data_IF_125120398140
#
_entry.id   IF_125120398140
#
_cell.length_a   1.000
_cell.length_b   1.000
_cell.length_c   1.000
_cell.angle_alpha   90.00
_cell.angle_beta   90.00
_cell.angle_gamma   90.00
#
_symmetry.space_group_name_H-M   'P 1'
#
loop_
_entity.id
_entity.type
_entity.pdbx_description
1 polymer ?
#
# COMPACT_ATOMS: atom_id res chain seq x y z
N UNK A 1 -24.66 22.15 14.21
CA UNK A 1 -25.36 21.04 13.92
C UNK A 1 -24.58 20.52 12.86
N UNK A 2 -24.07 19.60 12.84
CA UNK A 2 -23.17 19.56 11.35
C UNK A 2 -24.34 18.62 10.11
N UNK A 3 -24.20 18.85 9.11
CA UNK A 3 -25.53 18.61 8.40
C UNK A 3 -24.86 17.31 7.46
N UNK A 4 -25.74 16.26 8.37
CA UNK A 4 -25.25 14.70 8.31
C UNK A 4 -25.82 14.38 6.59
N UNK A 5 -25.83 15.35 5.65
CA UNK A 5 -26.31 15.20 4.37
C UNK A 5 -24.90 15.06 3.81
N UNK A 6 -24.66 16.51 4.28
CA UNK A 6 -23.49 17.18 3.48
C UNK A 6 -21.85 16.50 3.85
N UNK A 7 -22.08 15.82 4.76
CA UNK A 7 -20.95 14.74 5.01
C UNK A 7 -21.18 13.46 4.52
N UNK A 8 -22.55 13.27 4.52
CA UNK A 8 -22.24 11.83 3.63
C UNK A 8 -22.51 11.87 2.09
N UNK A 9 -22.26 13.31 1.59
CA UNK A 9 -21.70 13.85 -0.29
C UNK A 9 -20.62 14.03 0.13
N UNK A 10 -20.15 13.99 1.05
CA UNK A 10 -18.58 14.07 0.79
C UNK A 10 -17.65 13.22 0.76
N UNK A 11 -18.11 12.30 1.69
CA UNK A 11 -17.56 10.96 1.82
C UNK A 11 -18.15 9.44 0.93
N UNK A 12 -18.90 10.38 0.34
CA UNK A 12 -19.39 9.25 -0.86
C UNK A 12 -18.10 10.26 -2.04
N UNK A 13 -18.30 11.13 -2.70
CA UNK A 13 -17.28 11.87 -3.44
C UNK A 13 -16.03 11.37 -3.19
N UNK A 14 -15.49 11.30 -2.50
CA UNK A 14 -13.99 11.02 -1.48
C UNK A 14 -13.81 9.60 -1.80
N UNK A 15 -15.04 8.45 -1.54
CA UNK A 15 -14.80 7.64 -1.38
C UNK A 15 -14.73 6.78 -2.99
N UNK A 16 -15.82 8.00 -4.39
CA UNK A 16 -15.48 7.46 -5.31
C UNK A 16 -14.64 7.97 -5.89
N UNK A 17 -13.89 8.70 -5.37
CA UNK A 17 -12.63 9.64 -6.08
C UNK A 17 -11.35 8.44 -5.86
N UNK A 18 -11.57 7.93 -4.74
CA UNK A 18 -10.23 6.71 -4.61
C UNK A 18 -10.68 5.76 -4.88
N UNK A 19 -12.23 5.01 -4.87
CA UNK A 19 -12.07 3.87 -5.90
C UNK A 19 -12.41 4.36 -7.44
N UNK A 20 -12.22 5.33 -7.93
CA UNK A 20 -12.03 5.72 -9.59
C UNK A 20 -10.66 5.47 -9.83
N UNK A 21 -9.75 6.61 -8.65
CA UNK A 21 -8.34 6.37 -8.99
C UNK A 21 -7.55 4.95 -8.76
N UNK A 22 -7.89 3.84 -7.76
CA UNK A 22 -7.52 3.05 -7.87
C UNK A 22 -7.77 2.11 -9.13
N UNK A 23 -8.87 2.62 -9.80
CA UNK A 23 -9.38 1.41 -10.77
C UNK A 23 -8.86 1.87 -11.86
N UNK A 24 -8.33 2.96 -12.48
CA UNK A 24 -7.60 3.71 -13.01
C UNK A 24 -6.12 3.44 -13.12
N UNK A 25 -5.59 3.36 -11.79
CA UNK A 25 -4.33 2.96 -11.61
C UNK A 25 -4.42 1.31 -12.21
N UNK A 26 -5.35 0.47 -11.76
CA UNK A 26 -4.94 -0.81 -12.08
C UNK A 26 -5.09 -0.57 -13.92
N UNK A 27 -6.40 -0.37 -14.36
CA UNK A 27 -6.32 0.11 -15.81
C UNK A 27 -5.26 0.40 -16.17
N UNK A 28 -4.26 1.25 -16.01
CA UNK A 28 -2.86 1.87 -16.80
C UNK A 28 -1.81 0.89 -16.62
N UNK A 29 -1.90 0.53 -15.21
CA UNK A 29 -0.85 -0.45 -15.24
C UNK A 29 -0.54 -2.11 -15.85
N UNK A 30 -2.25 -2.08 -16.39
CA UNK A 30 -2.20 -3.46 -16.99
C UNK A 30 -2.13 -2.75 -18.58
N UNK A 31 -2.21 -1.63 -19.24
CA UNK A 31 -2.31 -0.99 -20.04
C UNK A 31 -0.38 -0.86 -20.24
N UNK A 32 0.09 -0.83 -19.21
CA UNK A 32 1.96 -0.56 -19.09
C UNK A 32 2.84 -1.90 -18.94
N UNK A 33 2.08 -2.76 -18.61
CA UNK A 33 2.23 -4.36 -18.72
C UNK A 33 2.01 -4.76 -19.95
N UNK A 34 1.01 -4.86 -20.63
CA UNK A 34 0.75 -5.07 -22.11
C UNK A 34 1.73 -4.31 -22.95
N UNK A 35 2.16 -3.22 -22.63
CA UNK A 35 3.05 -2.37 -23.94
C UNK A 35 4.52 -2.91 -23.44
N UNK A 36 4.54 -3.22 -22.36
CA UNK A 36 6.53 -4.02 -22.28
C UNK A 36 6.52 -5.23 -22.75
N UNK A 37 4.95 -6.57 -22.75
CA UNK A 37 5.19 -7.04 -22.95
C UNK A 37 4.91 -7.31 -25.13
N UNK A 38 4.33 -6.30 -25.27
CA UNK A 38 4.76 -6.10 -27.04
C UNK A 38 5.41 -5.83 -27.32
N UNK A 39 6.33 -4.71 -26.37
CA UNK A 39 7.75 -4.21 -27.10
C UNK A 39 8.97 -5.42 -27.21
N UNK A 40 8.89 -6.60 -26.43
CA UNK A 40 9.71 -7.43 -26.85
C UNK A 40 9.75 -8.32 -27.93
N UNK A 41 8.73 -8.22 -28.83
CA UNK A 41 8.52 -9.11 -29.95
C UNK A 41 8.56 -8.65 -31.22
N UNK A 42 8.61 -7.31 -31.31
CA UNK A 42 8.72 -7.03 -33.04
C UNK A 42 9.95 -5.91 -33.29
N UNK A 43 11.21 -6.42 -33.47
CA UNK A 43 12.08 -5.69 -34.41
C UNK A 43 11.90 -6.55 -35.77
N UNK A 44 11.45 -5.86 -36.46
CA UNK A 44 11.65 -5.76 -37.87
C UNK A 44 10.61 -5.11 -38.59
N UNK A 45 10.78 -3.90 -39.37
CA UNK A 45 9.92 -3.25 -40.69
C UNK A 45 8.73 -2.89 -40.49
N UNK A 46 8.34 -1.05 -40.40
CA UNK A 46 8.45 -0.26 -41.44
C UNK A 46 7.64 0.65 -41.57
N UNK A 47 7.83 1.64 -42.24
CA UNK A 47 7.67 3.35 -41.66
C UNK A 47 6.41 3.68 -42.10
N UNK A 48 6.27 4.74 -41.63
CA UNK A 48 5.78 6.52 -42.37
C UNK A 48 4.99 7.25 -41.71
N UNK A 49 5.75 8.06 -40.73
CA UNK A 49 5.26 9.87 -40.13
C UNK A 49 4.15 10.41 -41.06
N UNK A 50 2.89 10.91 -39.92
CA UNK A 50 3.13 11.91 -40.18
C UNK A 50 2.50 12.78 -39.09
N UNK A 51 4.25 13.35 -37.83
CA UNK A 51 4.53 13.82 -37.44
C UNK A 51 5.67 14.92 -37.87
N UNK A 52 5.03 16.43 -38.20
CA UNK A 52 5.61 16.92 -38.71
C UNK A 52 5.66 18.78 -37.88
N UNK A 53 4.56 18.10 -36.93
CA UNK A 53 4.39 19.62 -35.85
C UNK A 53 4.64 20.08 -35.11
N UNK A 54 5.08 18.92 -33.96
CA UNK A 54 5.47 18.50 -32.46
C UNK A 54 6.54 18.43 -32.38
N UNK A 55 7.19 18.03 -33.16
CA UNK A 55 9.07 17.91 -33.41
C UNK A 55 9.57 19.13 -32.99
N UNK A 56 9.37 19.97 -34.14
CA UNK A 56 9.83 21.94 -34.14
C UNK A 56 10.17 22.12 -33.15
N UNK A 57 8.92 22.35 -32.15
CA UNK A 57 8.82 22.76 -30.48
C UNK A 57 10.09 22.30 -29.77
N UNK A 58 10.27 21.41 -29.39
CA UNK A 58 10.95 20.34 -28.84
C UNK A 58 12.44 20.22 -28.88
N UNK A 59 12.78 19.65 -30.49
CA UNK A 59 13.92 20.48 -31.02
C UNK A 59 14.80 21.66 -31.11
N UNK A 60 13.67 22.61 -31.16
CA UNK A 60 14.14 23.88 -30.62
C UNK A 60 14.30 24.30 -28.93
N UNK A 61 13.48 23.98 -28.48
CA UNK A 61 13.64 23.92 -26.80
C UNK A 61 15.41 22.74 -26.35
N UNK A 62 15.54 21.59 -26.64
CA UNK A 62 16.97 21.05 -26.73
C UNK A 62 17.87 21.50 -27.42
N UNK A 63 17.78 22.18 -28.70
CA UNK A 63 19.54 23.36 -29.17
C UNK A 63 18.96 24.19 -28.21
N UNK A 64 18.53 24.88 -27.42
CA UNK A 64 18.90 26.39 -26.89
C UNK A 64 19.22 25.57 -25.49
N UNK A 65 19.24 24.36 -24.94
CA UNK A 65 19.46 24.25 -23.53
C UNK A 65 20.82 23.34 -23.76
N UNK A 66 21.73 22.90 -25.25
CA UNK A 66 22.64 22.66 -25.63
C UNK A 66 23.34 23.95 -26.16
N UNK A 67 22.78 24.79 -26.72
CA UNK A 67 23.65 25.95 -26.91
C UNK A 67 23.89 27.03 -25.48
N UNK A 68 23.01 26.95 -24.47
CA UNK A 68 23.28 27.42 -23.58
C UNK A 68 24.64 26.46 -22.44
N UNK A 69 24.60 25.60 -22.80
CA UNK A 69 25.59 24.66 -22.03
C UNK A 69 26.74 25.07 -22.72
N UNK A 70 27.10 24.97 -24.25
CA UNK A 70 28.21 25.14 -25.38
C UNK A 70 28.84 26.29 -24.52
N UNK A 71 27.97 27.58 -24.37
CA UNK A 71 28.45 28.80 -24.18
C UNK A 71 28.84 28.70 -22.86
N UNK A 72 28.44 27.67 -21.59
CA UNK A 72 29.37 27.97 -20.12
C UNK A 72 30.81 27.07 -20.02
N UNK A 73 30.70 26.08 -21.23
CA UNK A 73 31.74 24.79 -20.89
C UNK A 73 32.60 24.97 -22.00
N UNK A 74 32.64 25.57 -22.99
CA UNK A 74 33.26 25.31 -23.92
C UNK A 74 33.14 24.15 -25.05
N UNK A 75 33.85 24.14 -25.89
CA UNK A 75 34.26 22.86 -26.83
C UNK A 75 34.83 21.66 -26.16
N UNK A 76 36.31 22.32 -25.18
CA UNK A 76 36.97 20.87 -24.90
C UNK A 76 36.08 20.63 -23.31
N UNK A 77 35.60 21.45 -23.16
CA UNK A 77 34.21 20.96 -21.85
C UNK A 77 32.93 20.32 -21.89
N UNK A 78 32.91 20.27 -23.11
CA UNK A 78 32.00 19.64 -23.74
C UNK A 78 32.12 17.91 -23.99
N UNK A 79 33.84 18.16 -24.70
CA UNK A 79 34.44 16.97 -25.52
C UNK A 79 34.92 16.10 -24.19
N UNK A 80 35.15 17.06 -23.15
CA UNK A 80 35.43 16.40 -21.36
C UNK A 80 34.50 15.33 -21.08
N UNK A 81 32.94 16.35 -20.94
CA UNK A 81 31.98 15.57 -20.61
C UNK A 81 31.10 14.61 -21.28
N UNK A 82 31.32 14.54 -22.77
CA UNK A 82 31.26 13.27 -23.45
C UNK A 82 31.83 12.15 -22.93
N UNK A 83 33.25 12.56 -23.01
CA UNK A 83 34.31 11.23 -22.84
C UNK A 83 34.40 10.94 -21.40
N UNK A 84 33.96 11.51 -20.46
CA UNK A 84 33.38 11.06 -19.24
C UNK A 84 32.39 10.27 -19.28
N UNK A 85 31.46 10.63 -19.69
CA UNK A 85 30.02 10.16 -19.22
C UNK A 85 30.45 8.52 -20.25
N UNK A 86 30.82 8.55 -21.68
CA UNK A 86 31.04 7.63 -22.41
C UNK A 86 32.35 6.47 -21.52
N UNK A 87 33.01 6.84 -20.23
CA UNK A 87 33.90 6.30 -19.48
C UNK A 87 33.01 6.02 -18.82
N UNK A 88 31.75 6.43 -17.79
CA UNK A 88 31.24 6.14 -17.14
C UNK A 88 30.37 4.55 -17.55
N UNK A 89 29.56 5.07 -18.89
CA UNK A 89 28.75 3.94 -19.32
C UNK A 89 29.85 2.66 -19.82
N UNK A 90 30.62 2.95 -20.36
CA UNK A 90 31.86 1.66 -20.32
C UNK A 90 32.04 1.10 -18.92
N UNK A 91 32.39 1.54 -18.15
CA UNK A 91 32.92 1.38 -16.73
C UNK A 91 31.47 0.42 -16.21
N UNK A 92 30.27 1.03 -16.04
CA UNK A 92 29.21 0.22 -16.03
C UNK A 92 29.22 -1.06 -16.60
N UNK A 93 28.71 -1.08 -18.12
CA UNK A 93 28.57 -2.15 -18.72
C UNK A 93 30.18 -2.87 -18.55
N UNK A 94 30.90 -2.76 -18.30
CA UNK A 94 32.51 -3.40 -17.62
C UNK A 94 32.00 -4.18 -16.90
N UNK A 95 31.79 -3.22 -15.58
CA UNK A 95 31.32 -3.75 -14.10
C UNK A 95 29.90 -4.75 -14.42
N UNK A 96 28.89 -4.80 -15.02
CA UNK A 96 27.98 -5.83 -14.91
C UNK A 96 27.99 -6.77 -15.66
N UNK A 97 29.00 -6.77 -17.00
CA UNK A 97 29.22 -7.79 -17.34
C UNK A 97 30.38 -8.76 -16.59
N UNK A 98 31.31 -8.18 -15.75
CA UNK A 98 32.23 -8.68 -14.86
C UNK A 98 31.15 -9.23 -13.65
N UNK A 99 30.59 -8.68 -13.35
CA UNK A 99 29.30 -9.09 -12.64
C UNK A 99 28.33 -10.41 -12.57
N UNK A 100 28.25 -10.05 -14.20
CA UNK A 100 27.08 -11.04 -14.73
C UNK A 100 28.06 -12.54 -14.98
N UNK A 101 29.21 -12.26 -15.08
CA UNK A 101 30.11 -13.86 -15.94
C UNK A 101 30.90 -14.17 -14.73
N UNK A 102 31.39 -13.63 -13.61
CA UNK A 102 31.89 -14.91 -12.28
C UNK A 102 31.30 -15.05 -10.64
N UNK A 103 29.77 -13.47 -10.56
CA UNK A 103 29.57 -13.49 -9.16
C UNK A 103 28.21 -13.32 -9.11
N UNK A 104 27.26 -13.78 -9.58
CA UNK A 104 25.69 -13.53 -9.73
C UNK A 104 25.61 -14.38 -8.55
N UNK A 105 25.82 -15.83 -8.65
CA UNK A 105 25.17 -16.80 -7.92
C UNK A 105 25.65 -17.01 -6.34
N UNK A 106 26.99 -16.76 -6.20
CA UNK A 106 27.94 -16.11 -5.13
C UNK A 106 28.19 -14.57 -4.15
N UNK A 107 27.85 -14.05 -4.80
CA UNK A 107 27.11 -12.99 -4.26
C UNK A 107 26.02 -12.30 -3.70
N UNK A 108 24.94 -12.93 -4.46
CA UNK A 108 23.58 -13.15 -4.03
C UNK A 108 23.26 -13.60 -2.63
N UNK A 109 23.87 -14.99 -2.24
CA UNK A 109 23.65 -15.59 -1.34
C UNK A 109 24.71 -14.69 -0.05
N UNK A 110 25.62 -14.04 -0.56
CA UNK A 110 26.78 -13.27 0.81
C UNK A 110 25.94 -11.99 1.35
N UNK A 111 25.54 -11.46 0.28
CA UNK A 111 24.96 -9.62 0.77
C UNK A 111 23.54 -9.71 0.95
N UNK A 112 22.55 -10.88 0.70
CA UNK A 112 21.32 -10.99 1.16
C UNK A 112 21.04 -12.19 1.49
N UNK A 113 21.40 -12.21 3.35
CA UNK A 113 21.31 -13.66 4.44
C UNK A 113 19.77 -14.11 3.61
N UNK A 114 19.74 -15.33 3.89
CA UNK A 114 18.20 -16.00 3.79
C UNK A 114 16.93 -15.83 4.21
N UNK A 115 16.38 -14.98 3.97
CA UNK A 115 15.61 -14.21 4.17
C UNK A 115 15.09 -13.21 2.72
N UNK A 116 15.17 -13.68 2.11
CA UNK A 116 14.65 -13.35 0.45
C UNK A 116 13.41 -14.60 0.00
N UNK A 117 12.95 -14.97 1.02
CA UNK A 117 11.33 -15.89 0.60
C UNK A 117 10.40 -15.10 0.54
N UNK A 118 10.29 -13.69 0.89
CA UNK A 118 9.47 -13.39 1.02
C UNK A 118 9.13 -12.10 0.23
N UNK A 119 9.91 -11.81 -0.95
CA UNK A 119 9.50 -10.85 -1.88
C UNK A 119 9.18 -11.88 -2.93
N UNK A 120 9.10 -13.06 -3.21
CA UNK A 120 9.13 -14.09 -4.21
C UNK A 120 7.10 -13.81 -4.12
N UNK A 121 6.84 -13.91 -2.88
CA UNK A 121 5.04 -14.06 -2.53
C UNK A 121 4.26 -12.62 -3.32
N UNK A 122 4.90 -11.32 -3.15
CA UNK A 122 4.72 -10.22 -3.92
C UNK A 122 5.19 -10.06 -4.99
N UNK A 123 5.91 -10.69 -5.54
CA UNK A 123 6.62 -10.76 -7.34
C UNK A 123 6.62 -11.87 -7.96
N UNK A 124 6.10 -12.66 -7.40
CA UNK A 124 5.17 -14.08 -8.01
C UNK A 124 4.04 -13.63 -8.45
N UNK A 125 3.22 -13.02 -7.54
CA UNK A 125 2.16 -12.16 -8.29
C UNK A 125 1.82 -11.56 -9.11
N UNK A 126 3.16 -11.04 -9.42
CA UNK A 126 3.57 -10.54 -10.63
C UNK A 126 4.21 -10.88 -12.32
N UNK A 127 4.73 -12.41 -11.82
CA UNK A 127 5.60 -12.98 -12.32
C UNK A 127 5.37 -14.37 -12.73
N UNK A 128 3.67 -15.60 -12.20
CA UNK A 128 3.06 -15.91 -12.72
C UNK A 128 1.34 -15.51 -13.17
N UNK A 129 1.67 -14.80 -14.19
CA UNK A 129 0.61 -14.26 -15.05
C UNK A 129 1.21 -14.43 -16.43
N UNK A 130 2.38 -15.12 -16.70
CA UNK A 130 2.61 -15.63 -18.24
C UNK A 130 2.21 -17.24 -18.25
N UNK A 131 1.44 -18.24 -18.87
CA UNK A 131 1.52 -19.44 -19.18
C UNK A 131 0.57 -20.84 -18.17
N UNK A 132 -0.81 -20.00 -17.73
CA UNK A 132 -1.94 -20.95 -17.65
C UNK A 132 -2.98 -20.10 -17.78
N UNK A 133 -3.51 -20.16 -18.40
CA UNK A 133 -4.69 -20.09 -18.79
C UNK A 133 -6.08 -20.04 -17.37
N UNK A 134 -5.79 -19.51 -16.55
CA UNK A 134 -6.77 -19.44 -15.06
C UNK A 134 -7.95 -18.91 -15.96
N UNK A 135 -8.88 -20.16 -15.79
CA UNK A 135 -10.12 -19.22 -16.18
C UNK A 135 -10.36 -18.38 -14.85
N UNK A 136 -10.78 -17.44 -15.65
CA UNK A 136 -11.04 -15.79 -14.56
C UNK A 136 -12.07 -16.21 -13.91
N UNK A 137 -12.07 -16.31 -12.41
CA UNK A 137 -12.60 -17.16 -11.49
C UNK A 137 -14.04 -16.32 -11.28
N UNK A 138 -14.99 -16.73 -11.58
CA UNK A 138 -16.33 -16.39 -11.58
C UNK A 138 -16.42 -16.20 -10.26
N UNK A 139 -16.76 -15.21 -9.72
CA UNK A 139 -17.27 -14.62 -8.60
C UNK A 139 -18.28 -14.86 -8.63
N UNK A 140 -18.73 -16.09 -7.43
CA UNK A 140 -19.90 -17.04 -6.80
C UNK A 140 -20.16 -16.97 -5.44
N UNK A 141 -21.58 -17.05 -5.26
CA UNK A 141 -21.66 -17.08 -3.89
C UNK A 141 -21.49 -18.04 -2.74
N UNK A 142 -20.72 -18.90 -3.53
CA UNK A 142 -20.19 -19.84 -2.66
C UNK A 142 -18.81 -19.95 -2.45
N UNK A 143 -18.51 -19.11 -3.47
CA UNK A 143 -16.61 -18.40 -3.31
C UNK A 143 -16.47 -17.13 -1.94
N UNK A 144 -18.43 -16.17 -1.81
CA UNK A 144 -18.05 -15.53 -1.08
C UNK A 144 -18.58 -15.76 0.90
N UNK A 145 -18.97 -17.26 0.51
CA UNK A 145 -19.19 -18.53 1.96
C UNK A 145 -18.01 -18.45 2.34
N UNK A 146 -17.37 -18.81 1.45
CA UNK A 146 -16.34 -19.31 1.90
C UNK A 146 -14.78 -18.65 2.40
N UNK A 147 -14.90 -17.41 1.76
CA UNK A 147 -14.04 -16.37 2.14
C UNK A 147 -14.32 -15.90 3.92
N UNK A 148 -15.72 -15.75 3.88
CA UNK A 148 -16.31 -15.91 5.19
C UNK A 148 -16.24 -16.24 6.07
N UNK A 149 -16.47 -17.71 6.01
CA UNK A 149 -16.06 -18.82 6.98
C UNK A 149 -14.17 -18.31 6.65
N UNK A 150 -13.43 -18.40 5.73
CA UNK A 150 -11.86 -17.98 5.73
C UNK A 150 -11.58 -17.09 7.20
N UNK A 151 -12.13 -16.10 6.65
CA UNK A 151 -12.10 -14.67 7.57
C UNK A 151 -12.31 -14.90 9.16
N UNK A 152 -13.55 -16.10 9.09
CA UNK A 152 -13.99 -16.01 10.79
C UNK A 152 -12.85 -16.94 11.69
N UNK A 153 -12.83 -17.92 10.70
CA UNK A 153 -11.45 -18.74 11.20
C UNK A 153 -10.73 -18.38 11.48
N UNK A 154 -9.85 -17.18 10.79
CA UNK A 154 -8.59 -16.58 11.12
C UNK A 154 -8.60 -15.58 12.13
N UNK A 155 -10.03 -14.64 12.12
CA UNK A 155 -10.43 -13.65 13.15
C UNK A 155 -10.48 -15.17 14.78
N UNK A 156 -11.10 -15.71 14.93
CA UNK A 156 -10.32 -16.65 15.47
C UNK A 156 -9.59 -17.53 16.26
N UNK A 157 -8.31 -17.29 15.07
CA UNK A 157 -6.87 -18.46 15.49
C UNK A 157 -6.08 -17.04 15.88
N UNK A 158 -6.43 -15.75 15.36
CA UNK A 158 -5.79 -14.51 16.06
C UNK A 158 -6.00 -14.51 17.49
N UNK A 159 -7.53 -14.73 17.81
CA UNK A 159 -8.04 -14.30 19.23
C UNK A 159 -7.55 -15.27 20.02
N UNK A 160 -6.93 -16.07 19.53
CA UNK A 160 -6.32 -17.51 20.44
C UNK A 160 -4.84 -16.55 20.59
N UNK A 161 -3.87 -16.32 20.17
CA UNK A 161 -2.54 -16.09 20.05
C UNK A 161 -2.16 -15.04 21.33
N UNK A 162 -1.28 -15.25 22.11
CA UNK A 162 -0.95 -14.60 23.16
C UNK A 162 -0.67 -13.23 22.76
N UNK A 163 -0.90 -12.52 23.78
CA UNK A 163 -0.44 -10.18 23.59
C UNK A 163 -0.28 -10.60 25.16
N UNK A 164 0.66 -9.65 25.25
CA UNK A 164 1.00 -8.92 26.41
C UNK A 164 -0.05 -8.20 26.69
N UNK A 165 -0.16 -7.83 28.01
CA UNK A 165 -1.21 -7.01 28.70
C UNK A 165 -0.70 -5.77 28.55
N UNK A 166 -2.37 -4.87 28.37
CA UNK A 166 -1.97 -3.29 28.16
C UNK A 166 -1.23 -3.05 28.96
N UNK A 167 -0.53 -1.85 28.58
CA UNK A 167 0.08 -1.09 29.87
C UNK A 167 0.00 0.55 29.75
N UNK A 168 0.24 0.89 31.03
CA UNK A 168 -0.09 2.87 30.61
C UNK A 168 0.83 3.51 30.19
N UNK A 169 0.23 4.38 29.03
CA UNK A 169 1.29 5.59 28.45
C UNK A 169 1.03 6.93 28.93
N UNK A 170 2.17 7.44 29.30
CA UNK A 170 2.16 8.73 29.80
C UNK A 170 2.28 9.36 28.36
N UNK A 171 1.41 10.97 28.25
CA UNK A 171 1.34 11.44 26.98
C UNK A 171 2.63 12.07 26.15
N UNK A 172 3.95 12.26 26.66
CA UNK A 172 5.25 12.12 26.52
C UNK A 172 5.74 11.27 26.59
N UNK A 173 5.17 10.28 26.37
CA UNK A 173 6.37 8.33 26.71
C UNK A 173 6.52 8.18 25.05
N UNK A 174 7.99 7.97 24.95
CA UNK A 174 8.62 7.68 23.74
C UNK A 174 8.33 6.77 23.04
N UNK A 175 7.05 6.02 24.35
CA UNK A 175 6.47 4.84 23.57
C UNK A 175 5.52 4.86 22.44
N UNK A 176 4.79 5.85 22.26
CA UNK A 176 4.13 6.45 21.70
C UNK A 176 4.59 6.43 19.77
N UNK A 177 5.73 6.99 20.20
CA UNK A 177 6.29 6.62 18.46
C UNK A 177 6.77 5.20 18.04
N UNK A 178 6.88 4.64 18.88
CA UNK A 178 7.59 3.16 18.92
C UNK A 178 5.80 2.28 18.34
N UNK A 179 5.26 2.77 19.19
CA UNK A 179 3.64 2.32 19.03
C UNK A 179 3.42 2.42 17.72
N UNK A 180 3.64 3.61 16.99
CA UNK A 180 2.97 5.14 15.70
C UNK A 180 3.68 3.83 14.60
N UNK A 181 4.76 3.73 14.51
CA UNK A 181 5.38 3.02 13.72
C UNK A 181 5.15 1.49 13.32
N UNK A 182 4.65 1.12 14.48
CA UNK A 182 3.85 -0.46 15.06
C UNK A 182 2.62 -1.05 14.32
N UNK A 183 1.78 0.42 14.43
CA UNK A 183 0.47 0.42 13.46
C UNK A 183 0.96 0.16 12.00
N UNK A 184 1.87 0.28 11.17
CA UNK A 184 2.05 0.44 10.09
C UNK A 184 2.58 -1.28 9.72
N UNK A 185 2.69 -2.10 10.92
CA UNK A 185 3.13 -3.66 11.06
C UNK A 185 2.76 -4.29 9.93
N UNK A 186 1.16 -4.69 9.74
CA UNK A 186 0.77 -5.32 8.29
C UNK A 186 1.38 -5.15 7.26
N UNK A 187 1.53 -4.27 6.74
CA UNK A 187 1.71 -3.73 5.72
C UNK A 187 3.40 -3.82 5.45
N UNK A 188 3.73 -2.88 6.69
CA UNK A 188 5.57 -3.42 7.02
C UNK A 188 6.12 -4.68 6.55
N UNK A 189 5.11 -5.44 7.49
CA UNK A 189 5.46 -6.74 7.23
C UNK A 189 5.56 -7.57 5.64
N UNK A 190 3.98 -7.26 4.70
CA UNK A 190 4.01 -7.94 3.49
C UNK A 190 5.15 -7.09 2.45
N UNK A 191 5.62 -6.03 2.84
CA UNK A 191 6.54 -4.88 1.74
C UNK A 191 8.26 -5.43 2.32
N UNK A 192 8.52 -6.00 3.22
CA UNK A 192 9.48 -6.46 3.55
C UNK A 192 10.62 -5.40 4.23
N UNK A 193 9.38 -4.36 4.75
CA UNK A 193 10.13 -3.14 5.33
C UNK A 193 10.62 -3.16 6.73
N UNK A 194 11.56 -2.47 7.11
CA UNK A 194 12.01 -2.46 8.46
C UNK A 194 11.16 -1.78 9.38
N UNK A 195 11.05 -1.91 10.62
CA UNK A 195 9.82 -1.68 11.65
C UNK A 195 10.67 -1.28 12.77
N UNK A 196 11.75 -1.57 12.53
CA UNK A 196 12.57 -0.67 13.90
C UNK A 196 12.67 1.25 14.18
N UNK A 197 12.51 1.96 12.89
CA UNK A 197 12.54 3.11 13.17
C UNK A 197 11.86 3.77 11.40
N UNK A 198 11.49 5.11 12.21
CA UNK A 198 10.98 5.61 11.04
C UNK A 198 10.89 5.12 9.48
N UNK A 199 12.00 5.69 9.22
CA UNK A 199 12.48 4.98 7.37
C UNK A 199 11.97 3.50 7.65
N UNK A 200 11.65 2.98 6.12
CA UNK A 200 10.95 1.73 6.22
C UNK A 200 12.56 1.00 5.12
N UNK A 201 13.21 1.49 4.98
CA UNK A 201 14.07 0.94 4.25
C UNK A 201 15.55 1.75 3.96
N UNK A 202 16.78 1.40 3.33
CA UNK A 202 17.84 2.24 3.17
C UNK A 202 17.60 3.38 2.19
N UNK A 203 18.23 4.63 2.20
CA UNK A 203 17.96 5.47 1.49
C UNK A 203 19.48 5.31 0.24
N UNK A 204 18.80 4.00 -0.41
CA UNK A 204 19.93 4.22 -1.72
C UNK A 204 18.48 4.57 -3.14
N UNK A 205 19.10 5.04 -4.06
CA UNK A 205 17.68 5.19 -5.38
C UNK A 205 16.67 4.19 -6.00
N UNK A 206 17.36 2.76 -6.14
CA UNK A 206 16.66 1.49 -6.02
C UNK A 206 15.21 1.78 -5.38
N UNK A 207 15.94 1.45 -4.34
CA UNK A 207 14.55 1.46 -2.85
C UNK A 207 13.73 2.62 -2.90
N UNK A 208 14.09 3.94 -2.76
CA UNK A 208 13.19 4.60 -3.19
C UNK A 208 12.38 4.89 -4.65
N UNK A 209 13.13 4.38 -5.53
CA UNK A 209 12.36 4.38 -6.66
C UNK A 209 11.53 3.27 -6.55
N UNK A 210 11.64 2.14 -5.87
CA UNK A 210 10.55 0.85 -5.61
C UNK A 210 9.45 1.72 -4.77
N UNK A 211 9.50 2.22 -3.70
CA UNK A 211 8.85 2.86 -2.54
C UNK A 211 7.55 3.93 -3.29
N UNK A 212 8.48 4.75 -4.41
CA UNK A 212 7.57 5.89 -4.90
C UNK A 212 6.78 5.25 -6.09
N UNK A 213 7.24 4.00 -6.63
CA UNK A 213 6.35 3.42 -7.97
C UNK A 213 5.04 3.01 -7.43
N UNK A 214 5.58 1.82 -6.20
CA UNK A 214 4.60 1.50 -5.19
C UNK A 214 3.58 2.21 -4.73
N UNK A 215 3.84 3.45 -4.57
CA UNK A 215 2.86 4.27 -3.77
C UNK A 215 2.13 5.26 -4.51
N UNK A 216 2.57 5.16 -6.12
CA UNK A 216 1.92 6.01 -7.10
C UNK A 216 1.01 5.52 -8.10
N UNK A 217 1.66 3.70 -8.19
CA UNK A 217 0.83 3.14 -9.08
C UNK A 217 -0.29 2.33 -7.73
N UNK A 218 -0.52 2.05 -6.84
CA UNK A 218 -0.96 1.51 -5.86
C UNK A 218 -2.12 2.36 -4.84
N UNK A 219 -1.44 3.52 -5.24
CA UNK A 219 -2.17 4.36 -3.96
C UNK A 219 -2.70 5.43 -5.06
N UNK A 220 -2.29 6.02 -6.39
CA UNK A 220 -2.74 7.53 -7.16
C UNK A 220 -1.81 8.51 -5.98
N UNK A 221 -0.85 8.31 -5.28
CA UNK A 221 -0.48 9.22 -4.76
C UNK A 221 0.87 10.03 -5.61
N UNK A 222 0.75 11.46 -6.02
CA UNK A 222 1.96 11.76 -6.18
C UNK A 222 3.10 13.12 -5.71
N UNK A 223 2.76 13.11 -4.62
CA UNK A 223 3.54 13.91 -3.86
C UNK A 223 2.58 14.24 -2.31
N UNK A 224 3.28 15.26 -1.63
CA UNK A 224 2.53 15.52 -0.39
C UNK A 224 1.01 15.97 -0.26
N UNK A 225 0.92 16.45 -0.67
CA UNK A 225 -0.82 16.97 -1.26
C UNK A 225 -1.63 16.05 -1.07
N UNK A 226 -1.69 14.99 -2.29
CA UNK A 226 -2.07 13.98 -2.58
C UNK A 226 -2.18 12.97 -1.06
N UNK A 227 -0.77 12.63 -0.69
CA UNK A 227 -0.40 11.53 0.49
C UNK A 227 -1.35 12.17 1.87
N UNK A 228 -1.25 13.55 1.90
CA UNK A 228 -1.65 14.20 3.11
C UNK A 228 -3.73 14.13 3.63
N UNK A 229 -3.88 14.28 1.83
CA UNK A 229 -5.52 14.08 1.85
C UNK A 229 -6.16 12.66 2.35
N UNK A 230 -5.18 11.59 1.81
CA UNK A 230 -5.42 10.75 1.39
C UNK A 230 -5.66 9.82 3.32
N UNK A 231 -4.24 10.03 3.43
CA UNK A 231 -3.95 9.98 5.53
C UNK A 231 -5.36 10.74 6.05
N UNK A 232 -5.66 11.75 5.44
CA UNK A 232 -6.69 12.99 6.39
C UNK A 232 -7.88 12.02 5.77
N UNK A 233 -8.35 11.24 4.55
CA UNK A 233 -9.14 10.36 4.64
C UNK A 233 -9.42 9.43 4.77
N UNK A 234 -8.59 8.34 5.58
CA UNK A 234 -8.53 7.34 6.03
C UNK A 234 -8.73 7.28 8.05
N UNK A 235 -7.81 8.94 8.42
CA UNK A 235 -7.57 8.98 9.70
C UNK A 235 -9.24 9.25 10.06
N UNK A 236 -10.24 9.72 9.36
CA UNK A 236 -11.46 10.64 10.04
C UNK A 236 -12.80 9.77 9.03
N UNK A 237 -12.62 9.09 7.60
CA UNK A 237 -14.06 8.66 6.70
C UNK A 237 -13.75 7.20 6.50
N UNK A 238 -12.80 6.61 5.84
CA UNK A 238 -11.88 5.67 5.21
C UNK A 238 -13.23 4.53 5.28
N UNK A 239 -12.65 3.32 5.49
CA UNK A 239 -13.77 2.34 5.38
C UNK A 239 -14.76 1.56 6.65
N UNK A 240 -14.06 2.59 7.47
CA UNK A 240 -15.38 2.87 8.85
C UNK A 240 -16.11 3.44 8.58
N UNK A 241 -16.20 5.21 7.64
CA UNK A 241 -17.77 5.28 7.40
C UNK A 241 -18.28 4.25 6.38
N UNK A 242 -17.52 4.05 5.07
CA UNK A 242 -18.02 2.51 3.89
C UNK A 242 -18.54 2.15 4.66
N UNK A 243 -18.70 1.03 5.34
CA UNK A 243 -18.89 0.06 6.32
C UNK A 243 -20.31 0.34 7.00
N UNK A 244 -20.10 1.90 7.42
CA UNK A 244 -21.36 2.42 8.21
C UNK A 244 -22.18 2.69 7.31
N UNK A 245 -22.05 3.25 6.69
CA UNK A 245 -23.25 3.55 5.18
C UNK A 245 -23.55 2.55 4.51
N UNK A 246 -22.53 1.25 4.23
CA UNK A 246 -23.19 -0.10 3.51
C UNK A 246 -24.04 -0.78 4.64
N UNK A 247 -24.06 -1.13 5.82
CA UNK A 247 -24.84 -1.35 7.02
C UNK A 247 -26.16 -0.43 7.06
N UNK A 248 -26.34 0.47 6.95
CA UNK A 248 -27.18 1.41 7.63
C UNK A 248 -27.95 1.11 5.69
N UNK A 249 -27.32 0.93 4.89
CA UNK A 249 -28.55 1.08 3.54
C UNK A 249 -29.68 -0.06 3.68
N UNK A 250 -30.81 0.13 3.29
CA UNK A 250 -32.11 -1.17 3.00
C UNK A 250 -31.77 -1.93 2.26
N UNK A 251 -31.00 -1.80 0.67
CA UNK A 251 -30.80 -2.40 -0.36
C UNK A 251 -29.49 -1.71 -0.90
N UNK A 252 -28.80 -2.52 -1.43
CA UNK A 252 -27.70 -1.89 -2.27
C UNK A 252 -27.84 -1.22 -3.36
N UNK A 253 -29.21 -0.87 -3.99
CA UNK A 253 -29.16 0.19 -4.79
C UNK A 253 -29.30 1.30 -4.11
N UNK A 254 -29.79 1.36 -3.03
CA UNK A 254 -29.15 3.32 -2.33
C UNK A 254 -27.79 3.43 -2.17
N UNK A 255 -26.89 2.51 -2.50
CA UNK A 255 -25.35 3.37 -2.68
C UNK A 255 -24.92 2.97 -4.09
N UNK A 256 -26.08 2.96 -5.25
CA UNK A 256 -25.62 2.93 -6.57
C UNK A 256 -25.59 4.50 -6.93
N UNK A 257 -24.81 4.61 -8.06
CA UNK A 257 -25.53 5.67 -9.23
C UNK A 257 -25.54 5.42 -10.46
N UNK A 258 -25.86 6.16 -10.94
CA UNK A 258 -26.50 5.82 -12.71
C UNK A 258 -25.51 5.40 -13.54
N UNK A 259 -24.17 6.38 -13.29
CA UNK A 259 -22.82 5.67 -14.14
C UNK A 259 -22.50 5.13 -14.06
N UNK A 260 -22.54 4.08 -12.67
CA UNK A 260 -21.72 2.64 -12.41
C UNK A 260 -22.33 1.60 -13.35
N UNK A 261 -20.86 1.07 -13.93
CA UNK A 261 -20.90 -0.02 -14.77
C UNK A 261 -21.60 -1.38 -14.18
N UNK A 262 -21.78 -2.76 -14.70
CA UNK A 262 -22.59 -3.85 -13.77
C UNK A 262 -21.33 -3.96 -13.06
N UNK A 263 -20.11 -4.46 -13.36
CA UNK A 263 -19.13 -4.98 -12.53
C UNK A 263 -18.47 -3.76 -11.39
N UNK A 264 -18.92 -2.73 -11.32
CA UNK A 264 -18.83 -1.39 -10.09
C UNK A 264 -20.34 -2.21 -8.98
N UNK A 265 -21.51 -2.47 -9.80
CA UNK A 265 -22.54 -2.78 -9.08
C UNK A 265 -22.52 -3.78 -8.29
N UNK A 266 -21.99 -4.58 -9.02
CA UNK A 266 -21.79 -6.39 -8.30
C UNK A 266 -20.91 -6.18 -7.17
N UNK A 267 -19.51 -5.43 -7.61
CA UNK A 267 -18.76 -4.81 -6.19
C UNK A 267 -19.42 -4.05 -5.25
N UNK A 268 -20.36 -3.51 -5.36
CA UNK A 268 -20.92 -3.15 -4.49
C UNK A 268 -22.18 -3.75 -3.96
N UNK A 269 -22.82 -4.78 -4.55
CA UNK A 269 -23.86 -5.73 -3.83
C UNK A 269 -22.87 -6.50 -3.29
N UNK A 270 -21.88 -6.97 -3.61
CA UNK A 270 -20.53 -7.70 -2.56
C UNK A 270 -20.29 -6.90 -1.37
N UNK A 271 -19.93 -6.33 -1.38
CA UNK A 271 -19.59 -5.39 0.09
C UNK A 271 -21.04 -5.22 0.83
N UNK A 272 -22.08 -4.81 -0.20
CA UNK A 272 -23.58 -4.66 0.54
C UNK A 272 -23.81 -5.75 1.83
N UNK A 273 -23.39 -6.94 1.26
CA UNK A 273 -23.94 -8.39 1.96
C UNK A 273 -23.24 -8.59 2.71
N UNK A 274 -21.64 -8.58 2.73
CA UNK A 274 -20.42 -8.21 3.70
C UNK A 274 -20.85 -7.58 4.72
N UNK A 275 -21.31 -6.23 4.76
CA UNK A 275 -21.97 -5.29 6.09
C UNK A 275 -23.10 -5.60 6.15
N UNK A 276 -24.19 -6.21 5.60
CA UNK A 276 -25.13 -6.97 6.51
C UNK A 276 -24.83 -7.62 7.16
N UNK A 277 -23.97 -8.97 6.74
CA UNK A 277 -23.90 -9.99 7.34
C UNK A 277 -23.12 -10.10 8.51
N UNK A 278 -22.10 -8.77 9.02
CA UNK A 278 -21.51 -8.69 9.90
C UNK A 278 -22.26 -7.54 10.96
N UNK A 279 -22.80 -6.12 10.43
CA UNK A 279 -23.21 -5.21 11.33
C UNK A 279 -23.84 -5.47 12.67
N UNK A 280 -24.49 -6.59 13.08
CA UNK A 280 -25.12 -7.01 14.17
C UNK A 280 -23.78 -7.35 15.40
N UNK A 281 -22.55 -8.12 14.75
CA UNK A 281 -21.16 -8.39 15.58
C UNK A 281 -20.14 -7.41 15.46
N UNK A 282 -20.19 -6.23 14.53
CA UNK A 282 -19.07 -5.27 14.57
C UNK A 282 -19.68 -4.14 13.96
N UNK A 283 -19.26 -2.90 14.96
CA UNK A 283 -19.57 -1.91 14.99
C UNK A 283 -18.30 -1.42 13.81
N UNK A 284 -19.35 0.15 13.26
CA UNK A 284 -17.93 0.86 12.60
C UNK A 284 -16.86 1.03 12.88
N UNK A 285 -17.15 1.54 14.10
CA UNK A 285 -15.39 1.74 14.49
C UNK A 285 -14.58 0.46 14.72
N UNK A 286 -15.25 -0.73 14.56
CA UNK A 286 -13.71 -1.97 14.72
C UNK A 286 -13.15 -1.88 13.58
N UNK A 287 -13.63 -0.86 12.14
CA UNK A 287 -12.50 -1.23 10.52
C UNK A 287 -11.33 -0.03 11.05
N UNK A 288 -11.48 0.27 12.37
CA UNK A 288 -10.30 1.35 12.75
C UNK A 288 -9.10 1.13 12.35
N UNK A 289 -8.60 -0.37 12.47
CA UNK A 289 -7.40 -1.11 12.48
C UNK A 289 -6.57 -0.94 11.16
N UNK A 290 -8.19 -1.37 10.16
CA UNK A 290 -7.53 -1.47 8.61
C UNK A 290 -7.31 0.03 8.02
N UNK A 291 -7.88 0.78 8.26
CA UNK A 291 -8.03 2.36 8.41
C UNK A 291 -6.56 3.07 8.57
N UNK A 292 -6.48 2.84 9.97
CA UNK A 292 -4.84 3.04 10.79
C UNK A 292 -3.75 2.70 10.21
N UNK A 293 -4.06 1.30 9.99
CA UNK A 293 -2.43 0.79 10.17
C UNK A 293 -2.17 1.27 8.13
N UNK A 294 -2.87 1.43 7.71
CA UNK A 294 -2.69 1.91 6.28
C UNK A 294 -1.93 3.44 6.08
N UNK A 295 -2.96 4.61 7.01
CA UNK A 295 -2.05 5.66 7.21
C UNK A 295 -1.57 5.58 7.76
N UNK A 296 -0.66 4.80 8.96
CA UNK A 296 0.48 5.13 9.11
C UNK A 296 1.75 4.61 8.52
N UNK A 297 1.08 3.79 7.42
CA UNK A 297 2.05 3.12 6.40
C UNK A 297 2.36 4.19 5.65
N UNK A 298 1.35 4.98 5.07
CA UNK A 298 1.66 6.11 3.75
C UNK A 298 2.15 7.03 4.90
N UNK A 299 2.02 7.10 5.92
CA UNK A 299 3.12 8.49 7.01
C UNK A 299 4.34 8.06 6.41
N UNK A 300 4.79 6.95 6.76
CA UNK A 300 6.14 6.69 7.14
C UNK A 300 6.75 6.29 5.41
N UNK A 301 6.09 6.18 4.39
CA UNK A 301 6.34 6.08 2.91
C UNK A 301 6.58 7.29 2.69
N UNK A 302 5.64 8.72 3.41
CA UNK A 302 5.64 9.70 2.87
C UNK A 302 7.32 10.97 3.45
N UNK A 303 7.41 9.95 4.38
CA UNK A 303 8.50 10.51 5.24
C UNK A 303 9.88 10.20 4.81
N UNK A 304 10.19 8.97 4.15
CA UNK A 304 10.84 8.14 3.89
C UNK A 304 10.93 8.62 2.04
N UNK A 305 10.16 9.36 1.51
CA UNK A 305 10.28 10.03 -0.27
C UNK A 305 10.59 11.51 -0.08
N UNK A 306 10.63 11.93 1.81
CA UNK A 306 10.81 13.36 1.17
C UNK A 306 9.10 14.20 1.13
N UNK A 307 8.38 13.63 1.23
CA UNK A 307 7.10 14.68 1.29
C UNK A 307 6.95 15.51 2.42
N UNK A 308 6.79 14.55 3.32
CA UNK A 308 6.73 14.82 4.56
C UNK A 308 8.17 15.19 5.58
N UNK A 309 8.43 15.87 6.45
CA UNK A 309 9.58 15.75 7.56
C UNK A 309 9.06 14.59 8.44
N UNK A 310 10.23 14.07 9.22
CA UNK A 310 10.13 13.67 10.45
C UNK A 310 9.07 14.18 11.56
N UNK A 311 9.61 15.37 11.79
CA UNK A 311 8.35 15.77 12.79
C UNK A 311 7.30 15.58 12.25
N UNK A 312 7.09 16.07 11.05
CA UNK A 312 5.16 16.16 11.13
C UNK A 312 4.75 13.90 11.16
N UNK A 313 5.65 13.85 10.66
CA UNK A 313 5.59 12.19 10.44
C UNK A 313 5.29 11.48 11.92
N UNK A 314 6.17 11.92 12.69
CA UNK A 314 5.65 11.68 14.47
C UNK A 314 4.69 12.37 15.21
N UNK A 315 4.34 13.28 14.33
CA UNK A 315 3.31 14.20 14.63
C UNK A 315 1.88 13.33 14.48
N UNK A 316 1.52 13.02 13.05
CA UNK A 316 0.82 12.25 12.31
C UNK A 316 0.53 10.61 12.77
N UNK A 317 1.93 10.27 13.24
CA UNK A 317 1.93 8.87 13.84
C UNK A 317 1.12 8.68 15.38
N UNK A 318 1.96 9.68 16.08
CA UNK A 318 1.23 10.26 17.27
C UNK A 318 -0.64 10.30 17.00
N UNK A 319 -1.09 11.15 16.44
CA UNK A 319 -2.43 11.39 16.31
C UNK A 319 -3.03 10.14 16.14
N UNK A 320 -2.59 9.48 15.07
CA UNK A 320 -3.08 7.92 14.40
C UNK A 320 -2.94 6.84 16.10
N UNK A 321 -2.09 6.65 16.98
CA UNK A 321 -1.88 6.22 18.02
C UNK A 321 -3.41 6.66 18.97
N UNK A 322 -3.25 7.42 19.06
CA UNK A 322 -4.35 8.24 20.47
C UNK A 322 -5.81 7.60 19.36
N UNK A 323 -5.96 7.90 17.91
CA UNK A 323 -6.93 7.23 17.44
C UNK A 323 -7.36 5.51 17.74
N UNK A 324 -6.16 5.12 17.39
CA UNK A 324 -6.32 3.68 17.69
C UNK A 324 -6.58 3.06 19.07
N UNK A 325 -5.83 3.62 19.96
CA UNK A 325 -5.97 3.14 21.37
C UNK A 325 -7.03 3.56 22.20
N UNK A 326 -8.07 4.95 21.29
CA UNK A 326 -9.41 5.40 21.60
C UNK A 326 -10.34 4.19 20.91
N UNK A 327 -10.22 3.79 20.06
CA UNK A 327 -11.49 2.73 18.69
C UNK A 327 -10.96 0.99 19.60
N UNK A 328 -9.54 0.66 19.77
CA UNK A 328 -9.24 -0.30 20.10
C UNK A 328 -8.66 -1.02 20.99
N UNK A 329 -8.52 -2.37 21.64
CA UNK A 329 -8.35 -2.62 22.97
C UNK A 329 -7.15 -3.49 22.92
N UNK A 330 -6.15 -4.00 21.95
CA UNK A 330 -4.79 -4.95 21.23
C UNK A 330 -4.64 -4.95 20.44
N UNK A 331 -3.38 -5.58 20.25
CA UNK A 331 -2.93 -5.90 19.04
C UNK A 331 -3.75 -7.25 17.95
N UNK A 332 -4.85 -7.99 19.26
CA UNK A 332 -5.48 -9.06 18.61
C UNK A 332 -6.49 -8.37 17.72
N UNK A 333 -7.36 -7.59 18.46
CA UNK A 333 -7.99 -6.61 17.98
C UNK A 333 -7.77 -5.97 16.40
N UNK A 334 -6.48 -5.36 16.56
CA UNK A 334 -6.63 -4.22 15.31
C UNK A 334 -6.10 -5.79 14.58
N UNK A 335 -5.21 -6.47 14.27
CA UNK A 335 -5.11 -7.56 13.27
C UNK A 335 -6.62 -7.72 12.44
N UNK A 336 -7.38 -8.43 13.54
CA UNK A 336 -8.69 -8.97 13.27
C UNK A 336 -9.39 -7.76 12.72
N UNK A 337 -9.39 -6.41 12.96
CA UNK A 337 -9.71 -5.30 12.41
C UNK A 337 -9.14 -5.08 10.78
N UNK A 338 -8.06 -5.37 10.69
CA UNK A 338 -7.11 -5.46 9.66
C UNK A 338 -7.60 -6.33 8.32
N UNK A 339 -7.64 -7.45 8.94
CA UNK A 339 -8.28 -8.32 8.07
C UNK A 339 -10.03 -8.41 7.38
N UNK A 340 -10.92 -7.81 8.73
CA UNK A 340 -11.89 -7.54 8.23
C UNK A 340 -11.99 -6.34 7.29
N UNK A 341 -11.35 -5.73 7.71
CA UNK A 341 -11.20 -4.13 6.23
C UNK A 341 -10.59 -5.08 4.63
N UNK A 342 -9.52 -5.44 5.07
CA UNK A 342 -9.34 -6.27 3.88
C UNK A 342 -9.98 -7.34 3.27
N UNK A 343 -10.57 -8.03 3.79
CA UNK A 343 -11.43 -8.60 2.69
C UNK A 343 -12.51 -7.81 2.21
N UNK A 344 -13.34 -6.33 2.98
CA UNK A 344 -14.27 -5.67 2.67
C UNK A 344 -13.59 -4.66 1.03
N UNK A 345 -12.58 -4.70 1.19
CA UNK A 345 -11.54 -4.03 0.18
C UNK A 345 -11.43 -5.35 -1.45
N UNK A 346 -10.77 -6.01 -0.31
CA UNK A 346 -10.98 -7.24 -1.83
C UNK A 346 -12.53 -7.68 -2.79
N UNK A 347 -13.78 -7.88 -1.62
CA UNK A 347 -14.65 -7.59 -2.04
C UNK A 347 -15.23 -6.98 -3.15
N UNK A 348 -14.99 -5.62 -3.05
CA UNK A 348 -15.09 -4.28 -3.44
C UNK A 348 -14.13 -4.29 -4.71
N UNK A 349 -12.94 -4.66 -4.74
CA UNK A 349 -12.03 -4.70 -6.17
C UNK A 349 -12.63 -6.04 -6.96
N UNK A 350 -13.43 -6.90 -6.13
CA UNK A 350 -13.50 -7.80 -7.28
C UNK A 350 -13.03 -9.01 -7.54
N UNK A 351 -11.66 -8.95 -6.81
CA UNK A 351 -10.51 -9.41 -6.95
C UNK A 351 -10.69 -11.21 -6.14
N UNK A 352 -10.92 -11.71 -7.27
CA UNK A 352 -10.27 -13.74 -6.88
C UNK A 352 -9.04 -13.94 -5.70
N UNK A 353 -8.38 -13.49 -5.72
CA UNK A 353 -7.13 -13.65 -4.93
C UNK A 353 -7.65 -13.13 -3.46
N UNK A 354 -7.93 -13.29 -3.47
CA UNK A 354 -9.28 -12.48 -2.01
C UNK A 354 -8.98 -13.50 -0.47
N UNK A 355 -8.78 -14.92 -1.33
CA UNK A 355 -8.50 -15.71 -0.13
C UNK A 355 -7.23 -16.39 0.15
N UNK A 356 -5.80 -16.39 -0.99
CA UNK A 356 -4.66 -15.93 -0.60
C UNK A 356 -4.37 -14.47 0.08
N UNK A 357 -4.99 -13.54 -0.51
CA UNK A 357 -4.89 -12.30 0.51
C UNK A 357 -4.64 -12.22 1.93
N UNK A 358 -6.14 -12.73 2.13
CA UNK A 358 -6.16 -13.27 3.54
C UNK A 358 -5.15 -13.87 4.32
N UNK A 359 -4.90 -14.89 3.61
CA UNK A 359 -3.45 -16.03 4.15
C UNK A 359 -2.34 -14.86 4.81
N UNK A 360 -1.70 -13.96 3.66
CA UNK A 360 -0.78 -13.30 3.87
C UNK A 360 -0.71 -12.14 5.01
N UNK A 361 -2.25 -11.78 5.05
CA UNK A 361 -2.39 -10.65 6.30
C UNK A 361 -2.44 -11.59 7.58
N UNK A 362 -3.01 -12.87 7.83
CA UNK A 362 -2.97 -13.66 8.56
C UNK A 362 -1.36 -14.37 9.64
N UNK A 363 -0.92 -14.52 7.83
CA UNK A 363 0.48 -14.73 8.72
C UNK A 363 0.92 -13.41 8.72
N UNK A 364 1.69 -12.28 8.54
CA UNK A 364 2.06 -11.04 8.55
C UNK A 364 1.39 -10.59 10.00
N UNK A 365 0.14 -10.99 10.70
CA UNK A 365 -0.21 -10.30 11.89
C UNK A 365 0.62 -11.88 13.17
N UNK A 366 0.41 -13.02 12.82
CA UNK A 366 0.72 -13.82 13.51
C UNK A 366 2.30 -13.79 13.73
N UNK A 367 2.95 -13.01 12.64
CA UNK A 367 4.79 -13.05 13.14
C UNK A 367 5.00 -11.91 13.92
N UNK A 368 4.15 -11.19 13.57
CA UNK A 368 4.31 -9.63 14.23
C UNK A 368 3.86 -9.44 15.93
N UNK A 369 2.81 -10.92 15.95
CA UNK A 369 1.88 -10.70 17.67
C UNK A 369 2.93 -12.30 18.04
N UNK A 370 3.82 -13.10 17.41
CA UNK A 370 4.34 -14.53 18.15
C UNK A 370 6.05 -13.92 17.73
N UNK A 371 6.30 -13.87 16.53
CA UNK A 371 7.52 -13.76 16.19
C UNK A 371 7.72 -14.56 15.09
N UNK A 372 8.49 -14.96 14.45
CA UNK A 372 9.04 -15.62 13.40
C UNK A 372 9.98 -17.38 14.20
N UNK A 373 9.79 -18.32 13.59
CA UNK A 373 10.71 -19.42 14.28
C UNK A 373 12.12 -19.31 14.47
N UNK A 374 13.01 -17.99 13.70
CA UNK A 374 14.01 -17.08 13.70
C UNK A 374 14.76 -16.06 14.65
N UNK A 375 13.12 -15.26 14.73
CA UNK A 375 13.32 -14.28 15.96
C UNK A 375 12.88 -14.69 17.37
N UNK A 376 13.37 -14.16 18.39
CA UNK A 376 13.49 -14.76 19.43
C UNK A 376 11.38 -14.23 20.01
N UNK A 377 11.12 -13.02 19.63
CA UNK A 377 9.72 -12.70 19.89
C UNK A 377 9.37 -11.72 18.74
N UNK A 378 7.73 -11.48 18.49
CA UNK A 378 7.05 -10.64 17.49
C UNK A 378 6.86 -9.28 18.11
N UNK A 379 7.09 -8.48 16.84
CA UNK A 379 7.53 -7.03 17.63
C UNK A 379 6.43 -6.09 18.31
N UNK A 380 5.02 -6.70 18.20
CA UNK A 380 4.13 -6.07 18.48
C UNK A 380 4.27 -6.63 20.06
N UNK A 381 4.89 -7.66 20.57
CA UNK A 381 4.74 -8.48 21.86
C UNK A 381 5.55 -7.85 22.97
N UNK A 382 7.03 -7.18 21.86
CA UNK A 382 7.94 -5.92 22.61
C UNK A 382 7.37 -4.74 22.76
N UNK A 383 6.04 -4.57 22.41
CA UNK A 383 5.88 -3.28 22.35
C UNK A 383 3.54 -3.36 22.76
N UNK A 384 3.65 -3.20 24.29
CA UNK A 384 2.14 -3.49 24.51
C UNK A 384 1.24 -2.72 24.35
N UNK A 385 0.09 -2.91 24.20
CA UNK A 385 -0.77 -2.10 24.05
C UNK A 385 -0.88 -0.59 25.09
N UNK A 386 -1.40 0.45 24.48
CA UNK A 386 -2.13 1.12 24.96
C UNK A 386 -3.13 1.57 26.32
N UNK A 387 -3.00 1.04 27.87
CA UNK A 387 -4.18 0.83 28.16
C UNK A 387 -5.06 1.65 28.29
N UNK A 388 -6.55 1.69 28.29
CA UNK A 388 -7.39 3.10 28.20
C UNK A 388 -6.95 3.60 29.47
N UNK A 389 -7.78 4.97 29.82
CA UNK A 389 -7.07 6.04 30.64
C UNK A 389 -9.30 5.39 31.19
N UNK A 390 -9.26 4.63 32.64
CA UNK A 390 -10.28 5.01 32.84
C UNK A 390 -10.63 6.27 33.21
N UNK A 391 -11.87 6.83 32.51
CA UNK A 391 -12.67 8.05 32.98
C UNK A 391 -13.14 7.59 33.68
N UNK A 392 -13.22 7.43 35.36
CA UNK A 392 -13.78 7.38 36.33
C UNK A 392 -14.41 8.58 36.95
N UNK A 393 -15.83 8.65 36.34
CA UNK A 393 -16.87 9.04 36.65
C UNK A 393 -17.11 8.49 38.19
N UNK A 394 -16.44 8.70 39.15
CA UNK A 394 -17.00 8.40 40.54
C UNK A 394 -18.05 9.07 40.77
N UNK A 395 -19.19 8.19 41.03
CA UNK A 395 -20.37 9.01 41.41
C UNK A 395 -21.16 8.29 42.04
#
# INVERSE_FOLDING_TARGET
MLDINEIRKRAQQASERAADSMKKTFEKSEELANKLEFSDSEKETSASVTEADTEEQNHAGTKKQVEILGQIFGADGMAQMIDNEERLQNMINEKVAEAASSAAEDLIGQLFGEDMGILSAALEMLEMEEDEEEEESVWSLELEQTLYKTLEETMARLESTPEPEPISYQKNDEKWERFGILLSGIVATLNGHNLCRMDVEEHIPVMEQKVVSLVRRSWGINGRSDLLDMIRYLAQEGYSLRYQLYGEASSPEELMDEAMDEEERESVRRAWRFAQRYKSQYAPDFMAGWDIGRAAMLTRWGCYLGWITESEAVGILWDLSQKAAEKLHGWREFAQSYLFGGLMWKLLCGDSSAGSYLGYLADAAADLLAGKAEEDHGQWRDCPWPAQRRIGFVG
#
